data_IF_612073223510
#
_entry.id   IF_612073223510
#
_cell.length_a   1.000
_cell.length_b   1.000
_cell.length_c   1.000
_cell.angle_alpha   90.00
_cell.angle_beta   90.00
_cell.angle_gamma   90.00
#
_symmetry.space_group_name_H-M   'P 1'
#
loop_
_entity.id
_entity.type
_entity.pdbx_description
1 polymer ?
#
# COMPACT_ATOMS: atom_id res chain seq x y z
N UNK A 1 39.90 27.75 -18.97
CA UNK A 1 38.71 27.56 -18.69
C UNK A 1 37.36 27.15 -19.34
N UNK A 2 37.63 26.03 -20.17
CA UNK A 2 37.10 24.79 -21.54
C UNK A 2 37.41 23.89 -21.41
N UNK A 3 37.35 22.87 -20.21
CA UNK A 3 37.78 21.34 -20.03
C UNK A 3 37.14 20.91 -19.21
N UNK A 4 36.13 21.25 -18.16
CA UNK A 4 35.21 20.28 -17.50
C UNK A 4 33.61 20.26 -17.45
N UNK A 5 33.59 20.47 -18.99
CA UNK A 5 31.90 20.39 -19.30
C UNK A 5 31.48 19.09 -20.05
N UNK A 6 32.08 18.03 -19.86
CA UNK A 6 31.69 16.89 -20.42
C UNK A 6 31.89 15.22 -19.68
N UNK A 7 32.51 15.75 -18.41
CA UNK A 7 32.06 14.62 -17.54
C UNK A 7 31.19 14.70 -16.53
N UNK A 8 30.14 15.61 -16.54
CA UNK A 8 28.76 15.87 -15.85
C UNK A 8 27.28 14.94 -16.82
N UNK A 9 27.84 15.05 -18.05
CA UNK A 9 26.51 14.73 -18.83
C UNK A 9 26.48 13.19 -19.34
N UNK A 10 27.30 12.13 -18.43
CA UNK A 10 27.51 10.98 -18.73
C UNK A 10 26.83 10.01 -17.54
N UNK A 11 26.59 10.59 -16.44
CA UNK A 11 25.58 9.50 -15.21
C UNK A 11 23.94 9.44 -15.58
N UNK A 12 23.37 9.78 -17.02
CA UNK A 12 22.25 9.53 -17.06
C UNK A 12 21.73 8.96 -18.46
N UNK A 13 23.11 8.10 -18.53
CA UNK A 13 22.36 6.50 -19.54
C UNK A 13 21.45 5.83 -19.14
N UNK A 14 20.31 5.36 -18.57
CA UNK A 14 19.78 4.48 -18.34
C UNK A 14 19.42 4.31 -20.00
N UNK A 15 20.23 2.85 -19.61
CA UNK A 15 20.33 1.51 -19.99
C UNK A 15 19.18 1.39 -20.38
N UNK A 16 18.44 1.39 -21.74
CA UNK A 16 17.23 1.00 -21.74
C UNK A 16 17.24 -1.01 -21.85
N UNK A 17 17.40 -1.54 -20.37
CA UNK A 17 17.01 -3.02 -20.50
C UNK A 17 15.76 -2.91 -21.40
N UNK A 18 16.06 -4.56 -21.83
CA UNK A 18 14.91 -4.86 -22.15
C UNK A 18 14.07 -5.64 -21.38
N UNK A 19 13.34 -5.03 -21.31
CA UNK A 19 11.97 -5.74 -20.15
C UNK A 19 11.60 -7.01 -20.08
N UNK A 20 12.00 -8.07 -18.93
CA UNK A 20 12.13 -9.25 -19.37
C UNK A 20 10.52 -10.22 -18.41
N UNK A 21 10.32 -10.84 -19.25
CA UNK A 21 8.98 -11.92 -18.57
C UNK A 21 9.19 -12.52 -17.32
N UNK A 22 10.25 -12.92 -17.11
CA UNK A 22 11.22 -13.50 -16.20
C UNK A 22 10.67 -13.69 -14.46
N UNK A 23 10.16 -12.09 -14.23
CA UNK A 23 9.20 -11.76 -13.17
C UNK A 23 7.86 -12.59 -12.86
N UNK A 24 7.23 -12.25 -14.60
CA UNK A 24 5.92 -12.69 -14.62
C UNK A 24 5.65 -14.44 -14.41
N UNK A 25 6.53 -15.21 -14.96
CA UNK A 25 6.98 -16.46 -15.55
C UNK A 25 6.89 -16.77 -13.44
N UNK A 26 8.17 -16.31 -12.90
CA UNK A 26 8.47 -16.90 -11.70
C UNK A 26 7.12 -16.88 -10.78
N UNK A 27 6.01 -15.84 -11.08
CA UNK A 27 5.36 -15.27 -9.95
C UNK A 27 3.94 -15.93 -10.21
N UNK A 28 3.61 -15.90 -11.47
CA UNK A 28 2.12 -15.89 -11.96
C UNK A 28 1.94 -17.30 -13.05
N UNK A 29 0.82 -18.49 -12.39
CA UNK A 29 0.42 -18.99 -12.74
C UNK A 29 -1.11 -18.94 -13.40
N UNK A 30 -1.15 -19.51 -15.06
CA UNK A 30 -2.36 -19.49 -15.24
C UNK A 30 -2.79 -20.74 -15.69
N UNK A 31 -3.74 -21.00 -14.67
CA UNK A 31 -4.87 -21.97 -14.84
C UNK A 31 -5.80 -22.40 -15.91
N UNK A 32 -5.49 -23.04 -16.74
CA UNK A 32 -6.78 -23.14 -18.03
C UNK A 32 -7.57 -24.82 -18.01
N UNK A 33 -8.94 -24.45 -18.09
CA UNK A 33 -9.86 -25.61 -18.65
C UNK A 33 -9.79 -26.40 -19.10
N UNK A 34 -10.26 -27.93 -19.30
CA UNK A 34 -9.99 -29.09 -20.27
C UNK A 34 -9.82 -28.44 -22.18
N UNK A 35 -10.36 -27.15 -22.15
CA UNK A 35 -10.87 -26.75 -23.25
C UNK A 35 -9.68 -25.37 -23.92
N UNK A 36 -8.42 -25.57 -22.63
CA UNK A 36 -7.66 -24.74 -22.92
C UNK A 36 -7.87 -23.19 -22.26
N UNK A 37 -9.14 -22.61 -22.10
CA UNK A 37 -9.54 -21.66 -21.42
C UNK A 37 -8.95 -21.01 -20.54
N UNK A 38 -8.76 -19.93 -20.32
CA UNK A 38 -8.36 -19.19 -19.07
C UNK A 38 -9.30 -19.29 -18.19
N UNK A 39 -9.03 -19.91 -17.19
CA UNK A 39 -9.88 -19.88 -15.65
C UNK A 39 -9.27 -18.75 -14.60
N UNK A 40 -8.31 -19.47 -14.16
CA UNK A 40 -7.67 -18.31 -12.88
C UNK A 40 -6.07 -17.96 -13.01
N UNK A 41 -5.77 -16.71 -12.54
CA UNK A 41 -4.21 -16.28 -12.64
C UNK A 41 -4.28 -16.34 -11.13
N UNK A 42 -2.93 -17.56 -10.50
CA UNK A 42 -2.45 -17.69 -9.00
C UNK A 42 -1.13 -16.90 -9.12
N UNK A 43 -1.04 -16.08 -7.76
CA UNK A 43 0.52 -15.51 -7.63
C UNK A 43 1.37 -16.56 -6.29
N UNK A 44 1.94 -17.25 -7.09
CA UNK A 44 2.88 -18.49 -6.75
C UNK A 44 3.52 -17.56 -5.04
N UNK A 45 3.85 -16.27 -5.18
CA UNK A 45 4.31 -15.99 -3.49
C UNK A 45 3.37 -15.26 -2.78
N UNK A 46 1.98 -15.88 -2.95
CA UNK A 46 0.72 -15.94 -1.40
C UNK A 46 0.61 -17.16 -1.12
N UNK A 47 0.75 -17.16 -0.05
CA UNK A 47 0.78 -17.70 1.23
C UNK A 47 -0.95 -18.35 1.72
N UNK A 48 -0.88 -19.35 2.19
CA UNK A 48 -2.25 -19.97 2.80
C UNK A 48 -1.79 -19.63 4.27
N UNK A 49 -0.89 -19.49 4.60
CA UNK A 49 -0.36 -19.78 6.12
C UNK A 49 -0.23 -18.39 6.88
N UNK A 50 -1.22 -18.25 7.22
CA UNK A 50 -1.52 -16.72 7.74
C UNK A 50 -0.59 -16.89 9.18
N UNK A 51 0.06 -15.97 9.21
CA UNK A 51 0.36 -15.57 11.15
C UNK A 51 0.35 -13.93 11.35
N UNK A 52 -0.04 -13.57 12.43
CA UNK A 52 0.02 -12.21 12.97
C UNK A 52 1.45 -12.02 13.67
N UNK A 53 2.32 -12.76 13.87
CA UNK A 53 3.13 -12.97 14.60
C UNK A 53 4.31 -12.06 13.85
N UNK A 54 4.57 -11.76 12.46
CA UNK A 54 5.43 -11.02 11.68
C UNK A 54 4.86 -9.55 11.81
N UNK A 55 3.30 -9.29 11.58
CA UNK A 55 3.17 -7.91 12.16
C UNK A 55 2.98 -7.67 13.70
N UNK A 56 2.91 -8.27 14.45
CA UNK A 56 3.28 -8.17 15.69
C UNK A 56 4.96 -7.99 16.24
N UNK A 57 5.84 -8.72 15.48
CA UNK A 57 7.30 -8.10 15.65
C UNK A 57 7.55 -6.86 14.88
N UNK A 58 6.84 -6.45 14.27
CA UNK A 58 7.07 -5.17 13.01
C UNK A 58 6.54 -3.77 13.75
N UNK A 59 5.46 -4.27 14.37
CA UNK A 59 4.80 -3.29 14.95
C UNK A 59 5.15 -2.85 16.24
N UNK A 60 5.59 -3.52 17.47
CA UNK A 60 6.51 -3.66 18.45
C UNK A 60 7.93 -3.16 18.45
N UNK A 61 8.54 -3.50 17.52
CA UNK A 61 10.13 -3.24 16.75
C UNK A 61 10.22 -1.55 16.77
N UNK A 62 8.96 -0.91 15.88
CA UNK A 62 8.89 0.06 15.40
C UNK A 62 8.57 1.20 16.22
N UNK A 63 7.71 0.90 17.28
CA UNK A 63 6.64 1.43 18.40
C UNK A 63 8.09 1.75 19.54
N UNK A 64 9.12 0.46 20.06
CA UNK A 64 9.94 1.14 20.83
C UNK A 64 11.01 1.75 20.13
N UNK A 65 11.30 1.83 18.68
CA UNK A 65 12.18 2.75 17.90
C UNK A 65 11.84 4.04 18.42
N UNK A 66 10.51 4.31 17.73
CA UNK A 66 9.97 5.62 18.21
C UNK A 66 10.50 5.90 19.82
N UNK A 67 9.89 5.54 20.51
CA UNK A 67 9.75 5.95 21.58
C UNK A 67 10.94 6.15 22.05
N UNK A 68 12.35 5.48 21.69
CA UNK A 68 13.80 5.58 22.21
C UNK A 68 13.95 6.74 21.26
N UNK A 69 14.13 7.24 20.01
CA UNK A 69 14.12 8.52 19.23
C UNK A 69 13.67 10.01 19.98
N UNK A 70 12.38 9.58 20.68
CA UNK A 70 11.99 10.55 21.36
C UNK A 70 12.54 11.32 22.44
N UNK A 71 12.89 10.03 23.28
CA UNK A 71 12.91 10.04 24.60
C UNK A 71 14.41 10.59 24.55
N UNK A 72 15.32 10.01 23.68
CA UNK A 72 17.39 10.64 23.32
C UNK A 72 17.25 11.97 22.57
N UNK A 73 15.96 12.80 21.68
CA UNK A 73 16.23 13.76 21.42
C UNK A 73 15.31 14.54 22.33
N UNK A 74 14.69 14.59 22.55
CA UNK A 74 13.73 15.48 23.75
C UNK A 74 12.13 15.66 22.54
N UNK A 75 11.31 16.35 22.80
CA UNK A 75 10.17 16.31 21.94
C UNK A 75 10.28 17.66 20.79
N UNK A 76 11.08 18.70 21.18
CA UNK A 76 11.91 19.47 20.72
C UNK A 76 11.98 19.10 19.12
N UNK A 77 13.71 18.76 19.59
CA UNK A 77 14.62 17.79 18.27
C UNK A 77 13.74 17.18 17.77
N UNK A 78 12.96 16.15 18.06
CA UNK A 78 12.00 15.29 17.15
C UNK A 78 10.76 15.67 16.56
N UNK A 79 10.16 16.75 17.20
CA UNK A 79 9.45 17.85 15.94
C UNK A 79 9.96 18.30 15.16
N UNK A 80 11.50 18.76 15.13
CA UNK A 80 12.17 19.02 14.05
C UNK A 80 12.61 17.95 12.58
N UNK A 81 13.13 16.62 13.49
CA UNK A 81 12.97 15.89 12.73
C UNK A 81 11.63 15.57 11.80
N UNK A 82 10.45 15.54 12.88
CA UNK A 82 8.93 15.36 11.81
C UNK A 82 8.63 16.62 10.85
N UNK A 83 9.32 18.04 11.16
CA UNK A 83 9.11 18.66 10.23
C UNK A 83 9.78 18.59 9.06
N UNK A 84 11.38 18.17 9.40
CA UNK A 84 12.07 17.90 7.83
C UNK A 84 11.72 16.85 6.81
N UNK A 85 10.59 15.36 7.90
CA UNK A 85 10.36 14.51 6.67
C UNK A 85 9.13 14.86 6.54
N UNK A 86 8.51 15.73 6.98
CA UNK A 86 6.75 16.18 6.64
C UNK A 86 6.59 17.74 5.11
N UNK A 87 7.66 18.09 6.08
CA UNK A 87 7.84 19.42 5.26
C UNK A 87 7.00 19.80 3.58
N UNK A 88 6.68 20.52 2.91
CA UNK A 88 5.67 20.02 2.01
C UNK A 88 5.08 19.42 1.15
N UNK A 89 4.72 18.57 2.29
CA UNK A 89 4.01 17.32 1.98
C UNK A 89 2.51 16.96 2.70
N UNK A 90 2.72 17.53 4.05
CA UNK A 90 1.65 17.39 5.08
C UNK A 90 1.42 19.20 5.11
N UNK A 91 2.62 19.92 5.30
CA UNK A 91 2.67 21.46 5.94
C UNK A 91 3.31 22.21 4.94
N UNK A 92 3.08 23.16 4.88
CA UNK A 92 4.33 24.51 4.36
C UNK A 92 5.58 24.63 5.44
N UNK A 93 6.68 24.67 4.77
CA UNK A 93 7.87 25.40 5.76
C UNK A 93 7.63 26.49 6.43
N UNK A 94 7.59 26.42 7.60
CA UNK A 94 7.64 27.67 8.65
C UNK A 94 5.59 27.50 9.46
N UNK A 95 4.73 26.69 8.59
CA UNK A 95 3.63 26.28 9.24
C UNK A 95 3.55 26.24 10.95
N UNK A 96 3.34 26.69 11.55
CA UNK A 96 3.60 26.55 13.26
C UNK A 96 2.48 25.75 13.80
N UNK A 97 1.44 26.56 12.94
CA UNK A 97 -0.07 26.22 13.38
C UNK A 97 -1.13 25.18 12.86
N UNK A 98 -0.26 24.68 11.99
CA UNK A 98 -1.04 23.43 11.18
C UNK A 98 -1.26 22.44 11.79
N UNK A 99 -2.63 22.65 12.19
CA UNK A 99 -3.46 21.46 12.74
C UNK A 99 -3.37 19.54 12.61
N UNK A 100 -2.53 19.43 11.66
CA UNK A 100 -2.02 18.20 11.28
C UNK A 100 -0.76 17.97 12.00
N UNK A 101 0.49 18.81 11.55
CA UNK A 101 1.08 18.71 12.44
C UNK A 101 1.32 18.97 13.81
N UNK A 102 0.34 19.67 14.45
CA UNK A 102 -0.09 19.28 16.21
C UNK A 102 -0.52 18.11 16.47
N UNK A 103 -1.57 17.44 15.32
CA UNK A 103 -2.10 16.30 16.23
C UNK A 103 -1.10 15.22 15.54
N UNK A 104 -0.10 15.07 15.20
CA UNK A 104 0.99 14.45 14.82
C UNK A 104 1.52 14.04 15.93
N UNK A 105 2.04 15.39 15.85
CA UNK A 105 3.41 15.29 17.61
C UNK A 105 2.59 14.82 18.41
N UNK A 106 1.37 15.59 18.85
CA UNK A 106 0.90 15.07 20.21
C UNK A 106 0.14 13.50 20.28
N UNK A 107 0.06 12.75 19.23
CA UNK A 107 -0.14 11.58 18.98
C UNK A 107 1.13 11.02 19.30
N UNK A 108 2.18 11.14 18.31
CA UNK A 108 3.24 10.51 18.80
C UNK A 108 4.07 11.31 20.35
N UNK A 109 3.80 11.97 20.87
CA UNK A 109 4.07 12.22 22.12
C UNK A 109 3.43 10.96 23.50
N UNK A 110 1.67 11.28 23.02
CA UNK A 110 0.95 10.38 23.85
C UNK A 110 1.08 8.53 23.16
N UNK A 111 1.54 7.95 21.96
CA UNK A 111 2.42 6.93 22.45
C UNK A 111 3.53 6.69 23.19
N UNK A 112 4.41 7.59 23.77
CA UNK A 112 5.42 7.61 24.19
C UNK A 112 4.97 7.23 25.70
N UNK A 113 4.02 7.42 26.19
CA UNK A 113 3.20 6.86 27.68
C UNK A 113 2.89 5.35 27.60
N UNK A 114 3.06 5.06 26.42
CA UNK A 114 2.35 3.34 26.34
C UNK A 114 3.28 2.61 26.82
N UNK A 115 3.03 1.28 27.84
CA UNK A 115 3.82 0.46 28.43
C UNK A 115 3.83 -1.17 27.47
N UNK A 116 5.12 -0.43 26.11
CA UNK A 116 4.86 -1.28 25.02
C UNK A 116 5.23 -3.41 25.25
N UNK A 117 5.90 -3.29 25.81
CA UNK A 117 6.39 -4.03 26.51
C UNK A 117 5.63 -4.82 27.30
N UNK A 118 4.74 -4.40 28.44
CA UNK A 118 3.93 -4.93 28.91
C UNK A 118 2.65 -5.14 28.18
N UNK A 119 2.10 -4.13 27.44
CA UNK A 119 0.98 -4.69 26.60
C UNK A 119 1.41 -5.89 25.67
N UNK A 120 2.29 -6.21 25.24
CA UNK A 120 2.42 -7.56 23.82
C UNK A 120 2.85 -9.03 24.84
N UNK A 121 3.31 -8.62 26.71
CA UNK A 121 3.80 -9.00 27.28
C UNK A 121 2.36 -10.36 27.94
N UNK A 122 1.32 -9.50 27.66
CA UNK A 122 0.14 -9.65 28.77
C UNK A 122 -0.53 -10.79 27.90
N UNK A 123 -0.91 -11.83 28.54
CA UNK A 123 -1.80 -13.05 28.23
C UNK A 123 -2.81 -13.04 27.35
N UNK A 124 -3.57 -12.01 28.20
CA UNK A 124 -5.46 -11.31 28.01
C UNK A 124 -5.31 -10.88 26.17
N UNK A 125 -3.46 -10.23 25.72
CA UNK A 125 -3.84 -9.70 24.40
C UNK A 125 -3.53 -10.86 23.64
N UNK A 126 -2.51 -11.72 23.75
CA UNK A 126 -1.92 -12.89 23.26
C UNK A 126 -2.83 -13.55 23.08
N UNK A 127 -4.13 -13.93 23.64
CA UNK A 127 -5.21 -14.48 23.72
C UNK A 127 -6.17 -14.22 22.64
N UNK A 128 -6.35 -12.83 22.83
CA UNK A 128 -7.32 -11.64 21.80
C UNK A 128 -6.35 -12.03 20.43
N UNK A 129 -4.91 -11.83 19.84
CA UNK A 129 -4.12 -12.12 18.65
C UNK A 129 -4.80 -13.43 18.08
N UNK A 130 -4.16 -14.61 19.10
CA UNK A 130 -4.53 -15.90 18.58
C UNK A 130 -5.93 -16.15 18.43
N UNK A 131 -7.08 -15.63 18.91
CA UNK A 131 -8.38 -16.00 18.40
C UNK A 131 -8.14 -15.01 17.09
N UNK A 132 -8.01 -14.33 16.97
CA UNK A 132 -8.07 -13.69 15.60
C UNK A 132 -7.30 -14.39 14.37
N UNK A 133 -6.40 -14.91 14.71
CA UNK A 133 -5.19 -15.24 13.89
C UNK A 133 -6.32 -16.98 13.28
N UNK A 134 -6.72 -17.89 14.34
CA UNK A 134 -7.30 -18.74 13.99
C UNK A 134 -8.62 -18.32 12.95
N UNK A 135 -9.11 -17.49 13.53
CA UNK A 135 -10.72 -17.06 12.47
C UNK A 135 -9.82 -16.30 11.47
N UNK A 136 -8.90 -15.67 10.74
CA UNK A 136 -8.48 -15.73 9.53
C UNK A 136 -7.70 -16.83 8.85
N UNK A 137 -6.92 -17.83 9.48
CA UNK A 137 -7.24 -18.58 9.10
C UNK A 137 -8.11 -19.39 8.31
N UNK A 138 -9.44 -19.51 9.22
CA UNK A 138 -10.19 -20.29 8.52
C UNK A 138 -10.78 -19.38 7.39
N UNK A 139 -11.04 -18.07 7.45
CA UNK A 139 -11.56 -17.36 6.30
C UNK A 139 -10.42 -17.69 4.93
N UNK A 140 -9.13 -17.91 5.17
CA UNK A 140 -8.12 -17.76 4.00
C UNK A 140 -8.74 -18.82 3.11
N UNK A 141 -8.90 -20.26 4.25
CA UNK A 141 -9.81 -21.64 3.56
C UNK A 141 -10.39 -21.44 2.18
N UNK A 142 -11.39 -20.49 2.48
CA UNK A 142 -12.73 -19.91 1.40
C UNK A 142 -12.19 -19.51 0.23
N UNK A 143 -11.41 -18.12 0.32
CA UNK A 143 -10.72 -17.41 -0.10
C UNK A 143 -10.01 -17.71 -1.14
N UNK A 144 -9.13 -18.52 -0.72
CA UNK A 144 -7.86 -18.89 -1.83
C UNK A 144 -7.20 -17.67 -1.75
N UNK A 145 -6.47 -16.73 -0.72
CA UNK A 145 -5.34 -15.65 -0.70
C UNK A 145 -4.43 -15.62 -2.67
N UNK A 146 -4.28 -16.58 -3.38
CA UNK A 146 -3.34 -17.00 -3.75
C UNK A 146 -3.97 -16.23 -5.77
N UNK A 147 -5.41 -16.73 -5.33
CA UNK A 147 -6.25 -16.19 -6.66
C UNK A 147 -5.88 -14.42 -6.81
N UNK A 148 -5.41 -14.13 -7.90
CA UNK A 148 -5.18 -12.89 -8.15
C UNK A 148 -6.18 -12.59 -9.07
N UNK A 149 -6.84 -13.40 -10.04
CA UNK A 149 -7.22 -13.32 -10.90
C UNK A 149 -8.42 -14.63 -11.24
N UNK A 150 -9.57 -14.02 -11.39
CA UNK A 150 -10.74 -15.16 -11.76
C UNK A 150 -11.77 -14.84 -12.94
N UNK A 151 -11.17 -15.24 -14.13
CA UNK A 151 -12.08 -14.63 -15.76
C UNK A 151 -12.77 -15.59 -15.96
N UNK A 152 -13.40 -16.31 -15.15
CA UNK A 152 -14.49 -17.13 -15.85
C UNK A 152 -15.60 -17.11 -14.98
N UNK A 153 -15.59 -16.23 -13.51
CA UNK A 153 -16.47 -16.06 -12.82
C UNK A 153 -16.57 -14.60 -12.41
N UNK A 154 -17.73 -13.64 -12.78
CA UNK A 154 -17.67 -12.11 -13.04
C UNK A 154 -18.19 -11.60 -11.48
N UNK A 155 -18.39 -12.62 -10.51
CA UNK A 155 -18.86 -12.07 -9.28
C UNK A 155 -18.06 -12.95 -8.26
N UNK A 156 -17.22 -13.47 -8.69
CA UNK A 156 -16.05 -14.18 -7.62
C UNK A 156 -15.43 -13.74 -6.61
N UNK A 157 -14.72 -12.36 -6.33
CA UNK A 157 -13.90 -11.36 -4.93
C UNK A 157 -15.69 -11.08 -4.32
N UNK A 158 -16.32 -10.48 -4.96
CA UNK A 158 -17.87 -9.25 -4.65
C UNK A 158 -18.29 -10.56 -3.14
N UNK A 159 -18.77 -12.17 -3.62
CA UNK A 159 -19.13 -12.69 -3.25
C UNK A 159 -18.09 -13.01 -1.63
N UNK A 160 -17.21 -12.89 -1.79
CA UNK A 160 -15.92 -13.61 -0.78
C UNK A 160 -15.40 -12.44 0.33
N UNK A 161 -15.75 -11.76 1.13
CA UNK A 161 -15.96 -11.24 2.75
C UNK A 161 -16.19 -12.01 3.54
N UNK A 162 -15.38 -12.91 3.85
CA UNK A 162 -15.16 -13.86 5.04
C UNK A 162 -13.79 -12.79 6.32
N UNK A 163 -12.75 -12.35 5.67
CA UNK A 163 -11.51 -11.78 6.29
C UNK A 163 -12.63 -10.97 7.32
N UNK A 164 -13.54 -10.10 7.04
CA UNK A 164 -14.16 -8.92 7.53
C UNK A 164 -15.10 -9.25 8.67
N UNK A 165 -15.55 -10.13 8.19
CA UNK A 165 -16.47 -11.16 9.78
C UNK A 165 -15.62 -11.42 10.94
N UNK A 166 -14.65 -11.86 10.77
CA UNK A 166 -13.22 -12.57 11.54
C UNK A 166 -12.85 -11.01 12.27
N UNK A 167 -12.85 -10.55 11.82
CA UNK A 167 -12.49 -9.25 12.13
C UNK A 167 -13.41 -8.34 13.56
N UNK A 168 -14.72 -8.30 12.86
CA UNK A 168 -16.15 -8.38 13.61
C UNK A 168 -15.81 -9.19 14.84
N UNK A 169 -15.86 -10.56 14.56
CA UNK A 169 -15.64 -10.76 15.57
C UNK A 169 -14.39 -10.50 16.73
N UNK A 170 -13.22 -10.26 16.01
CA UNK A 170 -12.05 -10.25 17.36
C UNK A 170 -12.11 -8.84 17.93
N UNK A 171 -12.85 -7.94 17.01
CA UNK A 171 -13.11 -6.57 18.05
C UNK A 171 -13.97 -6.35 19.02
N UNK A 172 -15.34 -7.35 19.21
CA UNK A 172 -15.81 -7.75 20.26
C UNK A 172 -15.40 -8.66 21.28
N UNK A 173 -14.54 -9.54 21.23
CA UNK A 173 -13.86 -10.65 21.73
C UNK A 173 -13.17 -9.85 22.77
N UNK A 174 -12.27 -8.86 22.19
CA UNK A 174 -10.95 -7.80 22.64
C UNK A 174 -11.41 -6.95 23.31
N UNK A 175 -13.04 -5.88 23.23
CA UNK A 175 -13.68 -5.20 23.96
C UNK A 175 -13.89 -5.61 24.86
N UNK A 176 -14.51 -7.26 24.94
CA UNK A 176 -15.00 -8.33 26.61
C UNK A 176 -13.87 -8.69 27.33
N UNK A 177 -12.83 -8.75 26.31
CA UNK A 177 -11.55 -9.84 26.99
C UNK A 177 -10.43 -8.58 27.73
N UNK A 178 -10.09 -7.29 27.09
CA UNK A 178 -9.29 -6.42 27.45
C UNK A 178 -10.20 -5.09 28.44
N UNK A 179 -9.69 -4.95 29.83
CA UNK A 179 -9.77 -3.82 30.51
C UNK A 179 -8.92 -2.65 30.54
N UNK A 180 -7.83 -2.80 30.30
CA UNK A 180 -7.49 -1.22 30.33
C UNK A 180 -7.03 -0.75 28.70
N UNK A 181 -7.41 0.87 28.72
CA UNK A 181 -7.33 1.47 28.01
C UNK A 181 -6.21 1.02 26.36
N UNK A 182 -4.86 1.26 27.38
CA UNK A 182 -3.91 0.64 26.34
C UNK A 182 -3.73 -0.42 25.44
N UNK A 183 -3.97 -1.50 26.46
CA UNK A 183 -4.01 -2.41 25.57
C UNK A 183 -5.18 -3.18 24.51
N UNK A 184 -6.50 -2.73 24.89
CA UNK A 184 -7.72 -2.41 24.17
C UNK A 184 -7.51 -1.48 22.76
N UNK A 185 -6.49 -0.76 22.89
CA UNK A 185 -6.57 0.76 21.56
C UNK A 185 -5.75 -0.01 20.78
N UNK A 186 -4.42 -0.91 21.30
CA UNK A 186 -3.55 -1.32 20.49
C UNK A 186 -3.84 -2.54 19.83
N UNK A 187 -4.85 -3.57 20.85
CA UNK A 187 -5.35 -4.99 20.01
C UNK A 187 -6.50 -4.17 18.97
N UNK A 188 -7.51 -3.17 19.11
CA UNK A 188 -8.62 -2.82 18.11
C UNK A 188 -7.17 -2.12 16.82
N UNK A 189 -6.70 -1.50 16.96
CA UNK A 189 -5.23 -1.22 16.02
C UNK A 189 -4.42 -2.67 15.01
N UNK A 190 -4.30 -3.26 15.90
CA UNK A 190 -3.32 -4.51 15.36
C UNK A 190 -4.45 -5.14 14.44
N UNK A 191 -5.66 -5.28 15.18
CA UNK A 191 -6.38 -6.29 14.40
C UNK A 191 -7.17 -5.81 12.98
N UNK A 192 -7.68 -4.02 13.13
CA UNK A 192 -7.91 -3.31 11.96
C UNK A 192 -6.74 -3.47 10.90
N UNK A 193 -5.48 -2.98 11.20
CA UNK A 193 -4.56 -2.95 10.34
C UNK A 193 -4.00 -4.33 10.14
N UNK A 194 -4.08 -5.59 10.85
CA UNK A 194 -4.16 -6.25 10.02
C UNK A 194 -4.79 -7.24 8.98
N UNK A 195 -6.20 -7.10 9.08
CA UNK A 195 -7.13 -7.27 8.08
C UNK A 195 -7.35 -6.63 7.28
N UNK A 196 -6.39 -4.96 7.11
CA UNK A 196 -6.18 -4.45 5.79
C UNK A 196 -4.83 -4.46 5.46
N UNK A 197 -4.06 -4.67 6.07
CA UNK A 197 -2.82 -5.70 5.17
C UNK A 197 -3.23 -7.09 4.28
N UNK A 198 -3.57 -7.74 4.82
CA UNK A 198 -4.16 -8.97 3.66
C UNK A 198 -5.33 -8.57 2.69
N UNK A 199 -5.65 -7.68 2.89
CA UNK A 199 -6.47 -7.27 1.77
C UNK A 199 -5.43 -6.33 0.65
N UNK A 200 -4.71 -5.91 1.61
CA UNK A 200 -4.17 -4.59 0.77
C UNK A 200 -2.90 -5.95 -0.57
N UNK A 201 -2.44 -6.66 0.40
CA UNK A 201 -1.49 -7.85 -0.24
C UNK A 201 -2.11 -8.24 -1.86
N UNK A 202 -3.16 -8.31 -1.47
CA UNK A 202 -4.00 -9.21 -3.18
C UNK A 202 -3.94 -7.76 -4.04
N UNK A 203 -4.85 -7.02 -3.53
CA UNK A 203 -4.65 -5.67 -4.62
C UNK A 203 -2.78 -5.23 -4.89
N UNK A 204 -2.11 -5.09 -4.16
CA UNK A 204 -1.04 -4.75 -4.53
C UNK A 204 -0.41 -5.97 -5.62
N UNK A 205 -0.75 -7.25 -5.43
CA UNK A 205 -0.38 -8.22 -6.66
C UNK A 205 -1.13 -8.22 -7.75
N UNK A 206 -2.65 -7.55 -7.52
CA UNK A 206 -3.22 -7.51 -8.71
C UNK A 206 -2.68 -6.16 -9.56
N UNK A 207 -2.12 -5.37 -8.94
CA UNK A 207 -1.26 -4.47 -9.81
C UNK A 207 -0.12 -4.56 -10.04
N UNK A 208 0.74 -5.50 -9.71
CA UNK A 208 1.59 -6.10 -10.47
C UNK A 208 0.83 -6.60 -11.70
N UNK A 209 0.19 -7.87 -11.49
CA UNK A 209 -0.26 -8.44 -13.05
C UNK A 209 -0.84 -7.33 -13.44
N UNK A 210 -1.44 -6.46 -13.58
CA UNK A 210 -1.87 -5.31 -14.30
C UNK A 210 -0.88 -5.25 -15.11
N UNK A 211 0.18 -4.32 -14.49
CA UNK A 211 1.81 -4.06 -15.02
C UNK A 211 2.00 -5.21 -16.15
N UNK A 212 2.59 -5.93 -15.90
CA UNK A 212 2.51 -7.07 -16.94
C UNK A 212 1.18 -7.61 -18.08
N UNK A 213 0.23 -7.00 -17.89
CA UNK A 213 -0.55 -7.37 -19.07
C UNK A 213 -0.75 -6.08 -19.47
N UNK A 214 -0.32 -4.89 -19.23
CA UNK A 214 -1.00 -3.58 -19.97
C UNK A 214 1.00 -3.60 -20.76
N UNK A 215 2.17 -4.06 -20.28
CA UNK A 215 3.10 -3.51 -20.96
C UNK A 215 3.18 -4.89 -21.98
N UNK A 216 2.88 -6.26 -21.76
CA UNK A 216 3.58 -7.05 -22.72
C UNK A 216 2.05 -7.86 -23.10
N UNK A 217 2.64 -8.57 -24.28
CA UNK A 217 1.34 -8.59 -25.32
C UNK A 217 0.61 -10.13 -24.70
N UNK A 218 -0.54 -10.16 -24.71
CA UNK A 218 -1.35 -11.34 -24.38
C UNK A 218 -1.01 -12.58 -24.65
N UNK A 219 -0.36 -12.95 -25.90
CA UNK A 219 0.57 -13.84 -26.33
C UNK A 219 1.43 -14.83 -25.68
N UNK A 220 2.46 -13.56 -25.34
CA UNK A 220 3.83 -13.49 -24.54
C UNK A 220 3.60 -13.95 -23.19
N UNK A 221 2.47 -13.51 -22.64
CA UNK A 221 2.27 -14.17 -21.27
C UNK A 221 0.88 -15.17 -21.42
N UNK A 222 1.28 -16.13 -22.58
CA UNK A 222 0.29 -17.50 -22.90
C UNK A 222 -1.60 -17.32 -22.34
N UNK A 223 -1.76 -16.14 -22.91
CA UNK A 223 -3.05 -15.51 -22.92
C UNK A 223 -3.61 -15.25 -23.92
N UNK A 224 -4.82 -15.52 -24.54
CA UNK A 224 -5.66 -14.92 -25.91
C UNK A 224 -5.92 -13.28 -24.87
N UNK A 225 -6.22 -12.52 -26.73
CA UNK A 225 -6.64 -11.21 -26.30
C UNK A 225 -8.13 -10.78 -25.39
N UNK A 226 -9.14 -11.26 -25.29
CA UNK A 226 -10.24 -11.19 -24.77
C UNK A 226 -9.79 -12.16 -23.38
N UNK A 227 -9.30 -13.17 -22.87
CA UNK A 227 -8.12 -13.63 -21.61
C UNK A 227 -7.90 -12.15 -21.07
N UNK A 228 -6.68 -11.42 -21.64
CA UNK A 228 -6.12 -10.32 -21.05
C UNK A 228 -6.66 -9.57 -20.40
N UNK A 229 -8.09 -9.08 -21.97
CA UNK A 229 -9.29 -8.33 -20.89
C UNK A 229 -10.32 -8.42 -19.70
N UNK A 230 -10.62 -9.86 -19.79
CA UNK A 230 -10.96 -10.62 -18.92
C UNK A 230 -10.17 -10.18 -17.85
N UNK A 231 -9.12 -10.67 -17.41
CA UNK A 231 -8.32 -10.49 -16.29
C UNK A 231 -8.22 -9.33 -15.83
N UNK A 232 -8.14 -8.02 -16.64
CA UNK A 232 -8.64 -6.68 -16.47
C UNK A 232 -10.09 -6.67 -15.66
N UNK A 233 -10.53 -7.23 -16.42
CA UNK A 233 -11.92 -6.95 -15.44
C UNK A 233 -12.34 -8.24 -14.12
N UNK A 234 -11.49 -9.16 -13.79
CA UNK A 234 -11.17 -9.59 -13.21
C UNK A 234 -10.56 -8.80 -11.87
N UNK A 235 -9.97 -8.17 -11.88
CA UNK A 235 -9.28 -7.29 -10.79
C UNK A 235 -9.74 -5.88 -10.89
N UNK A 236 -10.74 -5.35 -11.39
CA UNK A 236 -11.67 -4.38 -11.03
C UNK A 236 -12.66 -5.02 -10.32
N UNK A 237 -13.30 -5.91 -10.89
CA UNK A 237 -14.66 -6.66 -10.27
C UNK A 237 -14.15 -6.54 -8.42
N UNK A 238 -12.54 -7.24 -8.50
CA UNK A 238 -12.22 -7.07 -6.58
C UNK A 238 -12.39 -5.75 -6.09
N UNK A 239 -12.26 -4.50 -6.59
CA UNK A 239 -12.32 -3.33 -6.27
C UNK A 239 -13.88 -3.06 -6.33
N UNK A 240 -14.82 -3.59 -6.24
CA UNK A 240 -16.23 -3.27 -6.26
C UNK A 240 -16.41 -3.48 -4.56
N UNK A 241 -17.00 -2.61 -4.00
CA UNK A 241 -17.61 -2.76 -2.36
C UNK A 241 -18.78 -3.91 -2.45
N UNK A 242 -18.70 -4.04 -1.63
CA UNK A 242 -19.92 -5.49 -1.21
C UNK A 242 -21.25 -4.95 -1.13
N UNK A 243 -21.41 -3.43 -1.05
CA UNK A 243 -22.78 -2.99 -0.93
C UNK A 243 -23.18 -2.29 -2.39
N UNK A 244 -22.21 -2.46 -3.75
CA UNK A 244 -22.26 -2.02 -4.81
C UNK A 244 -23.15 -3.00 -6.22
N UNK A 245 -24.01 -3.87 -5.63
CA UNK A 245 -24.44 -4.75 -6.19
C UNK A 245 -24.68 -4.22 -8.06
N UNK A 246 -24.88 -3.40 -8.25
CA UNK A 246 -25.33 -2.75 -9.58
C UNK A 246 -24.26 -2.62 -10.35
N UNK A 247 -23.06 -1.87 -9.54
CA UNK A 247 -21.39 -1.94 -10.09
C UNK A 247 -21.32 -3.60 -10.28
N UNK A 248 -21.25 -4.53 -9.97
CA UNK A 248 -21.07 -6.00 -9.85
C UNK A 248 -21.62 -6.50 -11.36
N UNK A 249 -23.08 -6.20 -10.97
CA UNK A 249 -24.06 -6.57 -12.41
C UNK A 249 -23.56 -5.99 -13.66
N UNK A 250 -23.14 -4.55 -13.50
CA UNK A 250 -22.50 -3.69 -14.69
C UNK A 250 -21.34 -5.15 -15.48
N UNK A 251 -20.56 -5.60 -14.41
CA UNK A 251 -19.21 -5.57 -14.52
C UNK A 251 -19.33 -6.96 -15.17
N UNK A 252 -20.85 -7.65 -14.73
CA UNK A 252 -20.69 -8.91 -15.05
C UNK A 252 -21.73 -8.88 -16.81
N UNK A 253 -22.40 -8.06 -16.92
CA UNK A 253 -22.90 -7.51 -18.54
C UNK A 253 -22.22 -6.94 -19.46
N UNK A 254 -20.66 -6.34 -19.27
CA UNK A 254 -19.78 -5.84 -19.71
C UNK A 254 -18.80 -6.65 -19.33
N UNK A 255 -18.64 -7.78 -19.23
CA UNK A 255 -17.46 -8.56 -18.53
C UNK A 255 -16.25 -8.81 -19.74
N UNK A 256 -16.12 -8.52 -21.03
CA UNK A 256 -15.05 -9.08 -21.82
C UNK A 256 -14.76 -7.37 -22.32
N UNK A 257 -15.33 -6.30 -21.58
CA UNK A 257 -14.17 -5.38 -21.67
C UNK A 257 -14.71 -4.24 -20.53
N UNK A 258 -15.05 -4.53 -19.37
CA UNK A 258 -15.58 -3.40 -18.33
C UNK A 258 -14.30 -3.45 -17.61
N UNK A 259 -13.21 -4.63 -17.29
CA UNK A 259 -11.97 -3.48 -16.51
C UNK A 259 -11.09 -3.02 -17.57
N UNK A 260 -11.13 -3.21 -18.47
CA UNK A 260 -10.33 -2.39 -19.99
C UNK A 260 -11.00 -0.66 -19.79
N UNK A 261 -11.77 -0.93 -19.96
CA UNK A 261 -12.83 0.33 -20.00
C UNK A 261 -11.97 1.51 -18.52
N UNK A 262 -12.31 0.98 -17.45
CA UNK A 262 -12.56 1.10 -16.37
C UNK A 262 -10.94 1.61 -16.37
N UNK A 263 -9.44 0.78 -16.61
CA UNK A 263 -8.72 1.11 -16.35
C UNK A 263 -7.86 2.07 -17.32
N UNK A 264 -8.39 2.11 -18.78
CA UNK A 264 -8.08 2.96 -19.07
C UNK A 264 -9.22 4.62 -18.75
N UNK A 265 -9.79 4.58 -18.32
CA UNK A 265 -10.39 6.16 -18.02
C UNK A 265 -9.70 6.31 -16.68
N UNK A 266 -8.90 5.63 -15.46
CA UNK A 266 -8.38 5.93 -14.72
C UNK A 266 -6.90 6.33 -14.77
N UNK A 267 -6.12 5.73 -16.35
CA UNK A 267 -5.11 6.02 -16.72
C UNK A 267 -5.30 7.48 -17.35
N UNK A 268 -6.11 7.90 -17.73
CA UNK A 268 -6.83 9.34 -18.69
C UNK A 268 -7.21 10.35 -17.45
N UNK A 269 -7.63 9.95 -16.45
CA UNK A 269 -7.61 10.74 -15.31
C UNK A 269 -6.62 10.63 -13.83
N UNK A 270 -5.27 9.80 -14.80
CA UNK A 270 -4.30 10.00 -13.75
C UNK A 270 -3.24 10.96 -14.91
N UNK A 271 -3.45 10.83 -15.97
CA UNK A 271 -2.44 11.66 -16.58
C UNK A 271 -2.93 13.16 -16.83
N UNK A 272 -4.10 13.24 -16.79
CA UNK A 272 -4.91 15.13 -16.33
C UNK A 272 -4.72 15.78 -15.13
N UNK A 273 -4.37 14.43 -14.15
CA UNK A 273 -3.66 15.17 -12.77
C UNK A 273 -2.55 15.49 -12.93
N UNK A 274 -1.38 14.89 -13.42
CA UNK A 274 -0.12 15.24 -13.73
C UNK A 274 -0.28 16.62 -14.73
N UNK A 275 -0.84 16.40 -15.56
CA UNK A 275 -0.94 17.58 -16.88
C UNK A 275 -1.05 18.92 -15.55
N UNK A 276 -2.55 18.92 -14.68
CA UNK A 276 -2.61 20.43 -13.72
C UNK A 276 -1.81 20.31 -12.85
N UNK A 277 -1.21 19.57 -12.29
CA UNK A 277 -0.03 20.02 -11.25
C UNK A 277 1.39 20.10 -11.75
N UNK A 278 1.62 19.59 -12.68
CA UNK A 278 3.00 20.07 -13.69
C UNK A 278 3.88 21.24 -12.97
N UNK A 279 3.47 22.08 -12.92
CA UNK A 279 4.14 23.29 -12.37
C UNK A 279 4.60 23.44 -11.04
N UNK A 280 3.77 21.91 -10.43
CA UNK A 280 4.51 22.04 -8.88
C UNK A 280 6.24 21.21 -8.61
N UNK A 281 6.43 20.49 -9.70
CA UNK A 281 7.62 20.27 -10.19
C UNK A 281 8.50 20.92 -10.94
N UNK A 282 10.05 20.57 -10.33
CA UNK A 282 11.01 20.97 -11.30
C UNK A 282 10.86 20.07 -12.83
N UNK A 283 11.10 19.57 -12.68
CA UNK A 283 10.66 19.03 -14.31
C UNK A 283 9.57 17.71 -14.55
N UNK A 284 9.16 17.74 -14.69
CA UNK A 284 8.49 16.38 -15.46
C UNK A 284 9.51 15.26 -16.52
N UNK A 285 9.94 14.18 -15.69
CA UNK A 285 10.93 12.96 -16.55
C UNK A 285 10.33 12.46 -17.41
N UNK A 286 10.39 10.88 -17.88
CA UNK A 286 9.96 10.23 -18.64
C UNK A 286 9.30 9.46 -17.79
N UNK A 287 8.35 8.69 -18.33
CA UNK A 287 7.61 7.73 -18.01
C UNK A 287 7.49 6.12 -17.47
N UNK A 288 7.44 5.65 -16.28
CA UNK A 288 7.84 4.64 -15.47
C UNK A 288 6.71 3.55 -15.76
N UNK A 289 5.61 3.82 -16.00
CA UNK A 289 4.24 2.79 -16.37
C UNK A 289 2.91 3.72 -16.56
N UNK A 290 1.93 2.51 -16.33
CA UNK A 290 0.85 3.11 -16.40
C UNK A 290 0.32 4.01 -15.25
N UNK A 291 1.03 3.79 -14.09
CA UNK A 291 0.24 5.12 -12.95
C UNK A 291 1.69 5.61 -12.65
N UNK A 292 2.71 5.44 -12.80
CA UNK A 292 4.13 6.32 -12.09
C UNK A 292 5.11 6.90 -13.44
N UNK A 293 5.14 8.24 -13.05
CA UNK A 293 5.95 9.27 -13.90
C UNK A 293 7.57 9.39 -12.92
N UNK A 294 8.42 9.56 -14.19
CA UNK A 294 9.95 10.30 -13.46
C UNK A 294 9.73 11.62 -12.90
N UNK A 295 9.91 12.60 -12.05
CA UNK A 295 10.32 14.00 -11.84
C UNK A 295 11.40 14.41 -10.62
N UNK A 296 11.38 15.63 -10.74
CA UNK A 296 12.56 16.30 -10.20
C UNK A 296 11.57 17.37 -9.11
N UNK A 297 11.99 16.99 -7.72
CA UNK A 297 11.09 17.82 -6.73
C UNK A 297 11.80 18.39 -5.95
N UNK A 298 12.07 19.90 -5.90
CA UNK A 298 13.00 20.08 -4.67
C UNK A 298 14.44 19.86 -4.55
N UNK A 299 14.93 19.85 -5.71
CA UNK A 299 16.18 19.21 -6.19
C UNK A 299 16.76 17.65 -6.39
N UNK A 300 15.74 16.74 -5.88
CA UNK A 300 15.63 15.21 -5.49
C UNK A 300 14.76 14.57 -6.66
N UNK A 301 15.62 13.61 -7.37
CA UNK A 301 14.74 12.79 -8.20
C UNK A 301 13.99 11.92 -7.50
N UNK A 302 12.33 11.92 -8.10
CA UNK A 302 11.36 11.30 -7.06
C UNK A 302 10.57 10.60 -8.38
N UNK A 303 9.48 9.73 -7.98
CA UNK A 303 8.85 8.65 -8.88
C UNK A 303 7.28 9.52 -8.76
N UNK A 304 6.39 9.88 -9.24
CA UNK A 304 5.15 10.16 -8.96
C UNK A 304 4.27 8.97 -8.80
N UNK A 305 3.19 9.31 -8.07
CA UNK A 305 2.35 8.13 -8.49
C UNK A 305 0.76 9.22 -8.91
N UNK A 306 0.64 8.95 -9.96
CA UNK A 306 -0.60 9.77 -10.95
C UNK A 306 -1.51 9.53 -10.76
N UNK A 307 -2.18 7.87 -9.72
CA UNK A 307 -3.29 7.75 -9.30
C UNK A 307 -3.81 8.06 -8.52
N UNK A 308 -2.90 8.52 -7.08
CA UNK A 308 -2.97 8.78 -6.45
C UNK A 308 -2.02 9.90 -5.78
N UNK A 309 -3.72 11.14 -5.39
CA UNK A 309 -2.69 11.93 -4.93
C UNK A 309 -2.16 12.70 -3.70
N UNK A 310 -1.39 13.48 -2.85
CA UNK A 310 -0.62 13.30 -2.07
C UNK A 310 -1.57 12.84 -0.67
N UNK A 311 -2.80 13.63 -0.78
CA UNK A 311 -3.62 13.43 0.73
C UNK A 311 -5.31 13.38 0.09
N UNK A 312 -6.52 12.98 0.68
CA UNK A 312 -7.87 13.55 0.47
C UNK A 312 -7.93 15.02 0.33
N UNK A 313 -7.34 15.51 0.73
CA UNK A 313 -7.53 17.66 0.27
C UNK A 313 -6.29 17.59 -0.45
N UNK A 314 -5.08 17.05 -0.88
CA UNK A 314 -4.59 17.36 -1.83
C UNK A 314 -4.23 16.41 -3.05
N UNK A 315 -4.58 17.20 -3.95
CA UNK A 315 -4.75 16.08 -5.67
C UNK A 315 -3.17 16.27 -6.06
N UNK A 316 -2.64 17.00 -6.02
CA UNK A 316 -1.35 16.77 -6.16
C UNK A 316 -0.75 15.52 -6.32
N UNK A 317 -0.16 14.80 -7.49
CA UNK A 317 0.21 13.26 -7.35
C UNK A 317 1.39 13.14 -6.40
N UNK A 318 0.88 12.31 -5.44
CA UNK A 318 2.01 11.70 -4.52
C UNK A 318 3.47 10.85 -4.49
N UNK A 319 4.17 11.38 -4.02
CA UNK A 319 5.71 10.96 -4.04
C UNK A 319 5.55 9.48 -3.64
N UNK A 320 6.38 8.56 -4.73
CA UNK A 320 5.99 7.08 -4.56
C UNK A 320 7.32 6.44 -4.11
N UNK A 321 8.34 7.17 -4.17
CA UNK A 321 9.75 6.86 -4.25
C UNK A 321 10.51 8.15 -4.28
N UNK A 322 11.60 8.27 -3.41
CA UNK A 322 12.88 9.32 -3.83
C UNK A 322 13.71 8.77 -3.91
N UNK A 323 14.84 8.82 -4.86
CA UNK A 323 15.63 7.83 -5.33
C UNK A 323 16.80 8.52 -4.71
N UNK A 324 16.73 9.74 -4.19
CA UNK A 324 17.80 10.34 -3.41
C UNK A 324 18.01 9.60 -2.05
N UNK A 325 16.97 9.60 -1.40
CA UNK A 325 16.55 9.13 -0.08
C UNK A 325 15.44 8.53 -0.37
N UNK A 326 15.75 6.99 -0.68
CA UNK A 326 15.14 5.78 -0.67
C UNK A 326 13.71 5.61 0.37
N UNK A 327 14.51 5.70 1.70
CA UNK A 327 13.62 5.31 2.83
C UNK A 327 13.04 6.72 3.73
N UNK A 328 12.68 7.75 3.15
CA UNK A 328 11.63 8.76 2.92
C UNK A 328 10.71 8.41 3.27
N UNK A 329 9.90 8.07 2.16
CA UNK A 329 8.50 7.44 2.03
C UNK A 329 8.32 6.33 3.08
N UNK A 330 9.36 5.17 2.94
CA UNK A 330 9.05 4.30 4.12
C UNK A 330 8.92 4.68 5.75
N UNK A 331 9.66 5.76 5.83
CA UNK A 331 10.12 6.46 7.30
C UNK A 331 8.69 6.97 7.39
N UNK A 332 7.91 8.29 6.55
CA UNK A 332 6.77 8.94 6.80
C UNK A 332 5.71 8.11 7.02
N UNK A 333 5.56 6.77 6.24
CA UNK A 333 4.38 5.77 6.57
C UNK A 333 4.14 5.09 7.95
N UNK A 334 5.86 4.86 8.16
CA UNK A 334 5.71 4.44 9.68
C UNK A 334 5.25 5.28 11.04
N UNK A 335 5.78 6.86 10.63
CA UNK A 335 5.54 7.67 11.14
C UNK A 335 4.12 7.76 11.59
N UNK A 336 3.24 7.81 10.49
CA UNK A 336 2.07 7.89 10.30
C UNK A 336 1.39 7.16 11.17
N UNK A 337 1.33 5.33 10.61
CA UNK A 337 0.94 4.35 11.08
C UNK A 337 0.96 4.36 12.49
N UNK A 338 2.18 4.93 12.85
CA UNK A 338 2.08 5.03 14.34
C UNK A 338 1.69 6.38 15.37
N UNK A 339 1.47 7.04 14.61
CA UNK A 339 0.52 8.51 15.09
C UNK A 339 -1.13 7.91 15.11
N UNK A 340 -0.99 7.23 13.64
CA UNK A 340 -2.96 6.56 13.94
C UNK A 340 -3.19 5.38 15.42
N UNK A 341 -2.26 5.01 15.43
CA UNK A 341 -2.63 4.72 17.15
C UNK A 341 -2.19 5.48 18.19
N UNK A 342 -1.25 6.24 18.19
CA UNK A 342 -1.24 7.26 19.22
C UNK A 342 -2.81 8.45 19.12
N UNK A 343 -3.27 8.37 18.34
CA UNK A 343 -4.09 9.34 18.00
C UNK A 343 -5.19 8.64 18.73
N UNK A 344 -5.46 7.48 19.07
CA UNK A 344 -6.38 6.68 20.03
C UNK A 344 -6.58 6.70 21.46
N UNK A 345 -5.13 7.20 21.82
CA UNK A 345 -4.64 8.05 23.55
C UNK A 345 -4.78 9.30 23.71
N UNK A 346 -4.99 10.14 22.37
CA UNK A 346 -5.16 11.32 23.17
C UNK A 346 -6.32 11.77 23.18
N UNK A 347 -6.99 12.45 24.23
CA UNK A 347 -8.13 12.98 24.76
C UNK A 347 -8.97 13.88 23.79
N UNK A 348 -9.33 13.51 22.42
CA UNK A 348 -9.63 14.25 21.48
C UNK A 348 -11.16 13.23 21.28
N UNK A 349 -12.40 14.42 20.81
CA UNK A 349 -13.86 14.40 20.49
C UNK A 349 -13.41 13.20 19.43
N UNK A 350 -14.52 12.20 18.86
CA UNK A 350 -14.63 11.21 18.47
C UNK A 350 -14.80 11.25 17.01
N UNK A 351 -15.32 12.40 16.56
CA UNK A 351 -14.95 13.15 15.35
C UNK A 351 -14.16 13.38 15.10
N UNK A 352 -13.36 14.33 15.77
CA UNK A 352 -11.85 14.37 15.48
C UNK A 352 -11.22 13.40 15.58
N UNK A 353 -10.84 12.57 16.21
CA UNK A 353 -10.40 11.34 15.84
C UNK A 353 -10.52 10.52 14.52
N UNK A 354 -11.66 10.54 14.17
CA UNK A 354 -12.19 9.69 13.13
C UNK A 354 -11.33 10.51 11.53
N UNK A 355 -11.95 11.76 12.15
CA UNK A 355 -11.37 13.07 10.59
C UNK A 355 -10.11 12.78 10.61
N UNK A 356 -8.81 12.78 11.67
CA UNK A 356 -7.36 12.51 11.64
C UNK A 356 -7.11 11.70 11.25
N UNK A 357 -7.97 10.02 11.84
CA UNK A 357 -7.68 8.91 11.29
C UNK A 357 -7.99 8.56 9.49
N UNK A 358 -8.99 8.94 8.90
CA UNK A 358 -8.96 9.15 7.56
C UNK A 358 -8.12 9.89 7.00
N UNK A 359 -7.68 11.14 7.45
CA UNK A 359 -6.62 11.96 7.12
C UNK A 359 -5.42 11.24 6.72
N UNK A 360 -5.35 10.92 7.81
CA UNK A 360 -3.33 10.14 8.12
C UNK A 360 -2.88 8.73 7.34
N UNK A 361 -4.32 8.24 7.29
CA UNK A 361 -4.60 6.98 6.47
C UNK A 361 -4.58 7.27 4.39
N UNK A 362 -5.17 8.41 4.18
CA UNK A 362 -5.40 8.95 2.66
C UNK A 362 -4.14 9.04 2.23
N UNK A 363 -2.59 9.08 3.06
CA UNK A 363 -1.78 9.57 2.54
C UNK A 363 -0.71 8.16 1.95
N UNK A 364 -1.15 7.44 2.23
CA UNK A 364 -0.31 6.05 2.02
C UNK A 364 -0.92 4.81 1.90
N UNK A 365 -1.83 5.01 2.19
CA UNK A 365 -2.84 3.49 2.04
C UNK A 365 -3.04 2.83 0.79
N UNK A 366 -3.77 4.20 0.17
CA UNK A 366 -4.29 3.94 -1.59
C UNK A 366 -2.82 3.69 -2.78
N UNK A 367 -1.87 4.53 -2.27
CA UNK A 367 -0.68 4.98 -2.55
C UNK A 367 0.17 3.30 -2.76
N UNK A 368 0.22 2.74 -1.44
CA UNK A 368 0.76 1.48 -1.07
C UNK A 368 0.42 0.53 -2.23
N UNK A 369 -0.87 0.56 -2.37
CA UNK A 369 -1.79 -0.46 -3.39
C UNK A 369 -1.07 -0.57 -4.99
N UNK A 370 -0.76 0.55 -5.31
CA UNK A 370 -0.78 1.08 -6.94
C UNK A 370 0.79 0.55 -6.98
N UNK A 371 1.64 0.75 -5.83
CA UNK A 371 3.00 0.76 -6.04
C UNK A 371 3.45 -1.14 -6.60
N UNK A 372 2.50 -2.15 -6.51
CA UNK A 372 2.98 -3.38 -6.96
C UNK A 372 3.06 -2.77 -8.60
N UNK A 373 2.77 -2.35 -9.12
CA UNK A 373 3.22 -2.63 -10.63
C UNK A 373 4.10 -1.57 -10.74
N UNK A 374 4.74 -0.33 -9.82
CA UNK A 374 6.26 0.00 -10.13
C UNK A 374 7.28 -0.88 -8.96
N UNK A 375 6.92 -2.06 -8.13
CA UNK A 375 7.78 -2.92 -8.23
C UNK A 375 7.50 -4.09 -9.34
N UNK A 376 6.93 -4.16 -9.94
CA UNK A 376 7.27 -5.02 -11.25
C UNK A 376 7.05 -4.43 -12.43
N UNK A 377 7.69 -3.21 -12.34
CA UNK A 377 8.55 -2.40 -13.57
C UNK A 377 10.01 -2.77 -13.18
N UNK A 378 10.26 -2.81 -11.89
CA UNK A 378 11.65 -2.61 -11.05
C UNK A 378 11.93 -3.85 -11.52
N UNK A 379 11.23 -5.13 -11.45
CA UNK A 379 11.38 -6.60 -11.32
C UNK A 379 11.68 -6.56 -12.79
N UNK A 380 11.18 -6.44 -14.09
CA UNK A 380 10.71 -6.65 -14.97
C UNK A 380 12.12 -6.03 -15.90
N UNK A 381 12.52 -5.22 -15.53
CA UNK A 381 14.08 -4.41 -15.86
C UNK A 381 15.52 -4.79 -15.12
N UNK A 382 15.24 -5.69 -14.10
CA UNK A 382 16.20 -6.47 -13.43
C UNK A 382 17.16 -5.11 -12.19
N UNK A 383 15.90 -4.54 -11.86
CA UNK A 383 16.86 -3.38 -10.52
C UNK A 383 16.25 -3.94 -9.50
N UNK A 384 16.54 -5.53 -8.56
CA UNK A 384 16.10 -6.13 -7.51
C UNK A 384 16.44 -4.99 -6.14
N UNK A 385 17.77 -4.13 -6.27
CA UNK A 385 17.72 -2.91 -5.42
C UNK A 385 16.08 -1.73 -5.70
N UNK A 386 16.12 -1.51 -6.75
CA UNK A 386 14.77 -0.43 -6.53
C UNK A 386 13.61 -1.32 -6.18
N UNK A 387 13.18 -3.20 -6.39
CA UNK A 387 12.11 -3.48 -6.39
C UNK A 387 12.26 -3.80 -4.89
N UNK A 388 13.71 -4.16 -4.18
CA UNK A 388 13.42 -4.17 -2.77
C UNK A 388 12.93 -3.26 -2.03
N UNK A 389 13.12 -1.74 -2.24
CA UNK A 389 12.88 -1.11 -1.60
C UNK A 389 11.32 -0.26 -1.63
N UNK A 390 10.69 -0.70 -3.09
CA UNK A 390 9.12 -0.77 -3.15
C UNK A 390 9.01 -1.95 -2.38
N UNK A 391 9.18 -2.94 -2.03
CA UNK A 391 8.69 -4.37 -1.44
C UNK A 391 8.68 -3.27 0.06
N UNK A 392 9.77 -2.92 0.86
CA UNK A 392 10.03 -1.95 1.72
C UNK A 392 8.70 -1.25 2.67
N UNK A 393 8.42 -0.13 1.63
CA UNK A 393 7.78 0.67 1.70
C UNK A 393 7.15 0.35 1.80
N UNK A 394 5.74 -0.69 1.08
CA UNK A 394 4.73 -1.18 1.77
C UNK A 394 4.23 -1.72 2.83
N UNK A 395 5.38 -1.68 3.83
CA UNK A 395 5.13 -1.73 4.93
C UNK A 395 4.05 -2.98 5.74
N UNK A 396 4.19 -4.12 4.78
CA UNK A 396 2.91 -5.79 5.09
C UNK A 396 4.07 -6.86 5.02
N UNK A 397 3.80 -7.01 6.26
CA UNK A 397 4.93 -7.77 6.96
C UNK A 397 4.14 -9.43 6.46
N UNK A 398 2.82 -9.61 6.03
CA UNK A 398 2.17 -10.61 6.11
C UNK A 398 3.10 -11.51 4.24
N UNK A 399 3.20 -10.56 3.21
CA UNK A 399 3.88 -10.76 2.46
C UNK A 399 5.21 -11.17 1.78
N UNK A 400 5.28 -12.56 1.61
CA UNK A 400 6.92 -13.37 0.86
C UNK A 400 7.66 -11.98 0.22
N UNK A 401 7.18 -10.98 -0.55
CA UNK A 401 8.01 -10.00 -1.51
C UNK A 401 8.21 -8.86 -0.81
N UNK A 402 8.11 -8.90 0.55
CA UNK A 402 8.53 -7.37 1.36
C UNK A 402 9.38 -8.50 2.52
N UNK A 403 9.56 -9.45 2.68
CA UNK A 403 10.47 -10.26 3.67
C UNK A 403 12.07 -10.65 3.15
#
# INVERSE_FOLDING_TARGET
>A
MIRISLALAALLSFSVQAQSLDGFNKRFKLVKDLEGKLVTVHDQSLSFKFSLKPYLKFIKSHLLSEQARLQSKGIEAYQAELDQLFEGELWERGDQNSTTRLILTDSMKALSTVDVDGVFKDEAFKEVMKAFEGRIQEAMRFLDPTVVARVDDPKFFWKKNATHQALVFALDFARKRLSSVPMLNTALFVLKESERLIRASRTYHQNMLLYYVEEFKAVDLGMTHEEANMVFSSIHEARIPWYAIWESNAAAADWGKYGVNKFYASVRAANSRLDKYESKYDKIGDRVNYAFQYASYKGDVVVLNKFNGTHTFDGKPAISLNLDSPRKVMRQRIVLQLANLGLSFVPLPSFIKDLAHNFVKSFYEQQSLTEGAMYATFESEGDPRAAKAMAQQALNPFDSVFN
#
